data_IF_282619028762
#
_entry.id   IF_282619028762
#
_cell.length_a   1.000
_cell.length_b   1.000
_cell.length_c   1.000
_cell.angle_alpha   90.00
_cell.angle_beta   90.00
_cell.angle_gamma   90.00
#
_symmetry.space_group_name_H-M   'P 1'
#
loop_
_entity.id
_entity.type
_entity.pdbx_description
1 polymer ?
#
# COMPACT_ATOMS: atom_id res chain seq x y z
N UNK A 1 19.17 -18.86 31.82
CA UNK A 1 18.00 -18.42 31.00
C UNK A 1 17.72 -16.61 30.67
N UNK A 2 17.09 -15.75 29.91
CA UNK A 2 17.16 -14.34 29.59
C UNK A 2 15.73 -13.46 30.34
N UNK A 3 16.23 -12.38 30.62
CA UNK A 3 15.10 -11.77 31.84
C UNK A 3 15.20 -10.31 31.24
N UNK A 4 14.20 -10.17 30.16
CA UNK A 4 13.68 -8.99 30.33
C UNK A 4 13.45 -7.79 31.25
N UNK A 5 14.02 -7.01 32.21
CA UNK A 5 14.33 -6.17 33.61
C UNK A 5 13.66 -4.29 32.96
N UNK A 6 12.24 -3.55 33.51
CA UNK A 6 12.38 -2.61 33.04
C UNK A 6 13.24 -2.01 33.91
N UNK A 7 13.97 -0.99 33.27
CA UNK A 7 15.12 0.27 33.85
C UNK A 7 14.72 0.82 34.92
N UNK A 8 13.65 1.29 35.68
CA UNK A 8 13.39 1.65 36.81
C UNK A 8 13.41 0.20 37.85
N UNK A 9 13.36 -1.43 37.51
CA UNK A 9 13.53 -2.14 38.52
C UNK A 9 14.65 -2.95 38.19
N UNK A 10 15.92 -2.18 37.80
CA UNK A 10 17.21 -2.66 37.93
C UNK A 10 18.01 -3.17 38.90
N UNK A 11 17.35 -2.01 40.48
CA UNK A 11 17.95 -1.78 41.25
C UNK A 11 17.28 -3.29 42.45
N UNK A 12 16.08 -3.59 42.50
CA UNK A 12 15.08 -4.32 42.91
C UNK A 12 15.88 -5.60 42.36
N UNK A 13 15.58 -5.65 40.48
CA UNK A 13 16.78 -7.01 40.30
C UNK A 13 17.70 -7.70 40.75
N UNK A 14 18.63 -6.54 40.93
CA UNK A 14 19.48 -6.86 41.62
C UNK A 14 19.59 -7.59 42.97
N UNK A 15 18.82 -7.00 43.59
CA UNK A 15 18.57 -7.18 45.37
C UNK A 15 18.37 -8.59 45.44
N UNK A 16 17.06 -8.62 44.30
CA UNK A 16 15.86 -10.09 44.44
C UNK A 16 16.10 -11.07 43.65
N UNK A 17 16.84 -11.14 42.85
CA UNK A 17 17.01 -11.87 41.50
C UNK A 17 17.68 -13.54 41.58
N UNK A 18 18.72 -13.40 43.24
CA UNK A 18 18.64 -14.64 43.57
C UNK A 18 17.87 -15.69 44.70
N UNK A 19 17.28 -14.84 45.01
CA UNK A 19 16.29 -15.52 46.32
C UNK A 19 14.90 -15.54 45.77
N UNK A 20 14.60 -15.03 44.22
CA UNK A 20 13.69 -15.40 43.68
C UNK A 20 13.24 -16.78 44.11
N UNK A 21 13.88 -17.89 43.43
CA UNK A 21 13.58 -19.60 43.64
C UNK A 21 14.79 -20.07 44.40
N UNK A 22 14.65 -20.88 45.13
CA UNK A 22 15.42 -21.89 45.27
C UNK A 22 16.63 -22.46 43.74
N UNK A 23 17.58 -23.04 44.26
CA UNK A 23 19.06 -23.33 43.33
C UNK A 23 18.92 -22.33 41.93
N UNK A 24 19.17 -21.20 42.65
CA UNK A 24 19.57 -19.82 41.33
C UNK A 24 20.99 -19.97 41.66
N UNK A 25 21.79 -19.11 40.90
CA UNK A 25 23.43 -19.41 41.40
C UNK A 25 23.72 -18.01 41.22
N UNK A 26 24.25 -18.00 42.55
CA UNK A 26 24.59 -15.90 42.97
C UNK A 26 25.42 -15.69 41.99
N UNK A 27 25.62 -14.33 42.11
CA UNK A 27 26.29 -13.93 41.23
C UNK A 27 26.42 -13.85 39.85
N UNK A 28 25.17 -14.64 39.36
CA UNK A 28 25.27 -15.14 38.03
C UNK A 28 25.26 -14.19 36.83
N UNK A 29 24.01 -13.39 37.60
CA UNK A 29 23.46 -12.27 36.83
C UNK A 29 24.57 -11.22 35.74
N UNK A 30 24.05 -10.77 34.63
CA UNK A 30 25.02 -10.11 33.77
C UNK A 30 23.75 -9.58 32.91
N UNK A 31 24.18 -8.47 32.74
CA UNK A 31 23.18 -7.06 31.69
C UNK A 31 23.97 -7.54 30.27
N UNK A 32 23.32 -8.07 29.43
CA UNK A 32 24.15 -8.34 28.13
C UNK A 32 23.14 -7.23 26.86
N UNK A 33 22.45 -6.85 27.09
CA UNK A 33 22.17 -5.45 26.27
C UNK A 33 20.68 -4.78 26.73
N UNK A 34 20.99 -3.55 26.49
CA UNK A 34 19.84 -2.57 27.25
C UNK A 34 19.02 -1.75 25.94
N UNK A 35 17.91 -1.19 26.20
CA UNK A 35 17.29 -0.47 24.72
C UNK A 35 16.92 0.84 25.85
N UNK A 36 15.97 1.41 25.39
CA UNK A 36 15.65 2.82 26.63
C UNK A 36 14.60 2.24 27.46
N UNK A 37 14.05 1.38 27.50
CA UNK A 37 12.99 0.78 28.48
C UNK A 37 13.31 0.02 29.58
N UNK A 38 14.18 -1.04 28.74
CA UNK A 38 14.50 -2.03 29.20
C UNK A 38 16.17 -3.09 28.87
N UNK A 39 16.24 -3.89 30.12
CA UNK A 39 17.50 -4.34 30.23
C UNK A 39 17.35 -6.28 29.81
N UNK A 40 18.25 -6.36 28.90
CA UNK A 40 18.16 -7.88 29.06
C UNK A 40 19.13 -8.64 29.84
N UNK A 41 19.08 -9.55 31.16
CA UNK A 41 19.84 -10.01 31.71
C UNK A 41 20.14 -11.80 31.62
N UNK A 42 21.36 -12.05 31.53
CA UNK A 42 21.25 -13.63 32.21
C UNK A 42 21.53 -13.80 33.02
N UNK A 43 20.70 -15.12 33.34
CA UNK A 43 20.57 -15.68 35.08
C UNK A 43 20.91 -17.51 34.99
N UNK A 44 21.73 -17.45 35.64
CA UNK A 44 22.01 -19.20 35.82
C UNK A 44 21.46 -19.95 36.75
N UNK A 45 20.59 -20.67 36.75
CA UNK A 45 19.48 -21.87 37.90
C UNK A 45 19.85 -23.34 37.26
N UNK A 46 19.68 -23.94 37.99
CA UNK A 46 18.94 -25.66 37.76
C UNK A 46 18.20 -25.46 36.69
N UNK A 47 18.48 -26.43 35.99
CA UNK A 47 16.47 -26.89 35.42
C UNK A 47 15.55 -27.09 36.18
N UNK A 48 15.47 -27.76 37.26
CA UNK A 48 14.34 -27.74 38.14
C UNK A 48 13.91 -26.53 38.91
N UNK A 49 14.69 -25.86 39.05
CA UNK A 49 14.01 -24.30 39.36
C UNK A 49 13.73 -23.32 38.10
N UNK A 50 13.45 -24.01 36.82
CA UNK A 50 12.80 -23.07 35.98
C UNK A 50 11.27 -22.42 35.96
N UNK A 51 10.52 -23.19 36.03
CA UNK A 51 8.70 -22.94 36.52
C UNK A 51 8.52 -22.27 37.25
N UNK A 52 9.31 -22.56 38.37
CA UNK A 52 9.30 -21.47 39.74
C UNK A 52 9.77 -19.90 39.56
N UNK A 53 11.03 -20.08 39.00
CA UNK A 53 11.55 -18.75 38.98
C UNK A 53 10.49 -18.03 37.86
N UNK A 54 10.46 -18.87 37.02
CA UNK A 54 8.94 -17.67 35.73
C UNK A 54 7.99 -17.57 36.30
N UNK A 55 7.64 -17.80 37.28
CA UNK A 55 6.28 -17.50 38.01
C UNK A 55 6.86 -16.44 38.93
N UNK A 56 8.05 -16.69 39.63
CA UNK A 56 8.16 -15.42 40.59
C UNK A 56 8.58 -14.23 40.08
N UNK A 57 9.33 -14.27 38.77
CA UNK A 57 9.63 -13.38 37.78
C UNK A 57 8.80 -12.38 37.38
N UNK A 58 7.50 -13.02 36.91
CA UNK A 58 6.24 -12.54 36.60
C UNK A 58 6.05 -11.61 37.64
N UNK A 59 5.56 -12.41 38.84
CA UNK A 59 5.07 -11.20 39.88
C UNK A 59 5.85 -10.38 40.24
N UNK A 60 6.75 -10.47 39.90
CA UNK A 60 8.14 -8.86 40.24
C UNK A 60 8.21 -8.30 38.73
N UNK A 61 7.20 -8.34 37.83
CA UNK A 61 7.17 -7.98 36.59
C UNK A 61 8.05 -8.00 35.54
N UNK A 62 9.30 -9.34 36.12
CA UNK A 62 10.37 -9.17 35.01
C UNK A 62 9.99 -10.32 34.02
N UNK A 63 10.01 -9.92 33.18
CA UNK A 63 9.80 -10.84 31.78
C UNK A 63 10.83 -12.16 31.44
N UNK A 64 10.32 -13.17 31.30
CA UNK A 64 11.70 -14.25 31.08
C UNK A 64 11.44 -14.35 30.07
N UNK A 65 12.42 -14.68 28.73
CA UNK A 65 12.82 -15.03 27.50
C UNK A 65 12.73 -16.35 27.41
N UNK A 66 11.81 -17.03 26.80
CA UNK A 66 12.12 -18.87 26.43
C UNK A 66 13.03 -18.55 25.09
N UNK A 67 14.68 -19.33 25.34
CA UNK A 67 15.68 -19.08 24.17
C UNK A 67 16.53 -19.82 24.63
N UNK A 68 16.57 -20.80 23.31
CA UNK A 68 17.30 -21.77 23.18
C UNK A 68 18.42 -21.29 23.06
N UNK A 69 19.55 -21.46 22.57
CA UNK A 69 20.67 -20.89 22.12
C UNK A 69 21.09 -22.40 21.34
N UNK A 70 20.99 -21.67 19.87
CA UNK A 70 21.08 -22.54 18.87
C UNK A 70 22.26 -22.26 18.02
N UNK A 71 23.32 -22.90 17.63
CA UNK A 71 24.05 -21.93 16.97
C UNK A 71 23.61 -22.13 15.52
N UNK A 72 23.49 -23.36 15.23
CA UNK A 72 23.34 -23.09 13.46
C UNK A 72 22.17 -22.94 13.41
N UNK A 73 20.92 -22.72 14.00
CA UNK A 73 19.74 -21.89 13.34
C UNK A 73 19.75 -20.50 13.38
N UNK A 74 21.00 -19.57 14.60
CA UNK A 74 21.35 -18.58 14.64
C UNK A 74 22.24 -18.57 12.79
N UNK A 75 22.96 -18.63 12.68
CA UNK A 75 23.65 -19.02 11.37
C UNK A 75 23.01 -19.16 10.25
N UNK A 76 22.38 -20.34 10.23
CA UNK A 76 20.90 -19.89 9.03
C UNK A 76 20.16 -18.95 9.13
N UNK A 77 19.74 -18.39 9.98
CA UNK A 77 18.69 -16.72 9.94
C UNK A 77 19.40 -15.84 9.27
N UNK A 78 20.70 -15.75 9.96
CA UNK A 78 21.78 -14.12 9.42
C UNK A 78 22.21 -15.03 7.57
N UNK A 79 22.22 -16.20 7.53
CA UNK A 79 22.90 -16.21 6.06
C UNK A 79 21.07 -16.22 5.17
N UNK A 80 20.02 -16.27 5.51
CA UNK A 80 18.81 -16.39 5.20
C UNK A 80 18.36 -14.98 4.77
N UNK A 81 18.60 -13.89 6.37
CA UNK A 81 18.47 -12.52 5.43
C UNK A 81 19.43 -12.24 4.61
N UNK A 82 20.49 -12.36 4.48
CA UNK A 82 21.67 -12.07 3.66
C UNK A 82 21.26 -12.43 2.01
N UNK A 83 20.47 -13.82 2.15
CA UNK A 83 20.09 -14.16 0.84
C UNK A 83 18.90 -12.99 0.47
N UNK A 84 17.74 -13.25 1.34
CA UNK A 84 16.29 -12.49 1.03
C UNK A 84 16.91 -11.33 0.55
N UNK A 85 17.69 -10.15 1.52
CA UNK A 85 18.29 -8.80 0.92
C UNK A 85 18.89 -8.56 -0.51
N UNK A 86 19.60 -9.63 -0.83
CA UNK A 86 20.26 -9.45 -1.97
C UNK A 86 19.50 -10.35 -2.71
N UNK A 87 18.62 -11.26 -3.04
CA UNK A 87 17.47 -11.35 -4.04
C UNK A 87 16.34 -10.43 -4.09
N UNK A 88 15.61 -9.51 -2.86
CA UNK A 88 15.53 -8.53 -3.38
C UNK A 88 15.76 -7.50 -4.11
N UNK A 89 17.48 -6.94 -4.21
CA UNK A 89 17.88 -6.12 -4.95
C UNK A 89 18.06 -6.78 -5.79
N UNK A 90 18.23 -7.92 -6.69
CA UNK A 90 18.70 -8.75 -7.74
C UNK A 90 16.88 -8.90 -8.61
N UNK A 91 15.78 -9.27 -7.74
CA UNK A 91 14.56 -9.09 -8.32
C UNK A 91 14.30 -7.70 -8.62
N UNK A 92 14.58 -6.33 -8.07
CA UNK A 92 14.08 -5.28 -8.31
C UNK A 92 14.27 -4.53 -9.89
N UNK A 93 15.89 -4.69 -10.37
CA UNK A 93 16.06 -4.59 -11.48
C UNK A 93 14.82 -5.17 -12.87
N UNK A 94 15.16 -6.54 -12.30
CA UNK A 94 14.24 -6.82 -13.74
C UNK A 94 12.46 -6.39 -13.46
N UNK A 95 12.22 -6.56 -12.13
CA UNK A 95 10.66 -6.12 -12.26
C UNK A 95 10.29 -4.79 -12.80
N UNK A 96 11.34 -3.32 -12.25
CA UNK A 96 10.91 -2.45 -12.64
C UNK A 96 10.99 -2.22 -14.22
N UNK A 97 12.28 -3.03 -15.25
CA UNK A 97 12.16 -2.85 -16.64
C UNK A 97 10.59 -3.95 -16.90
N UNK A 98 10.43 -5.07 -16.32
CA UNK A 98 9.09 -5.62 -16.68
C UNK A 98 7.80 -4.69 -16.69
N UNK A 99 7.78 -4.35 -15.17
CA UNK A 99 7.26 -3.13 -15.15
C UNK A 99 6.20 -2.50 -15.95
N UNK A 100 7.81 -1.16 -16.62
CA UNK A 100 8.00 -0.40 -18.04
C UNK A 100 7.08 -0.62 -19.01
N UNK A 101 7.57 -2.01 -19.12
CA UNK A 101 7.07 -2.35 -20.88
C UNK A 101 5.88 -2.59 -20.63
N UNK A 102 5.37 -3.27 -19.52
CA UNK A 102 4.02 -4.24 -19.48
C UNK A 102 2.97 -2.94 -19.20
N UNK A 103 3.29 -1.77 -18.79
CA UNK A 103 2.67 -0.33 -18.73
C UNK A 103 2.90 0.38 -19.71
N UNK A 104 3.56 0.34 -20.66
CA UNK A 104 3.78 1.10 -21.89
C UNK A 104 2.48 0.02 -22.90
N UNK A 105 2.47 -0.82 -22.85
CA UNK A 105 1.34 -1.62 -23.67
C UNK A 105 -0.07 -1.69 -23.16
N UNK A 106 -0.33 -1.44 -21.87
CA UNK A 106 -1.26 -1.39 -21.48
C UNK A 106 -1.70 -0.16 -21.79
N UNK A 107 -0.69 1.11 -21.15
CA UNK A 107 -1.29 2.54 -21.65
C UNK A 107 -1.82 2.82 -23.40
N UNK A 108 -0.62 1.84 -24.29
CA UNK A 108 -1.26 2.17 -25.83
C UNK A 108 -2.53 1.20 -25.67
N UNK A 109 -2.90 0.28 -25.17
CA UNK A 109 -3.99 -0.65 -25.72
C UNK A 109 -5.28 0.08 -25.01
N UNK A 110 -5.13 1.25 -24.12
CA UNK A 110 -6.38 1.78 -23.42
C UNK A 110 -6.29 3.27 -24.67
N UNK A 111 -5.72 4.00 -24.99
CA UNK A 111 -5.61 4.74 -25.84
C UNK A 111 -6.34 4.20 -26.78
N UNK A 112 -5.65 3.27 -27.68
CA UNK A 112 -6.96 2.15 -28.75
C UNK A 112 -8.19 2.13 -28.58
N UNK A 113 -8.54 1.61 -27.00
CA UNK A 113 -10.26 1.92 -26.71
C UNK A 113 -10.51 3.06 -26.93
N UNK A 114 -9.54 4.02 -26.57
CA UNK A 114 -10.55 5.71 -26.57
C UNK A 114 -10.74 6.00 -27.72
N UNK A 115 -9.69 5.57 -28.91
CA UNK A 115 -9.46 5.82 -30.11
C UNK A 115 -10.63 5.07 -30.75
N UNK A 116 -11.64 3.66 -30.86
CA UNK A 116 -12.28 2.84 -31.13
C UNK A 116 -13.60 3.95 -30.30
N UNK A 117 -13.54 3.98 -29.52
CA UNK A 117 -15.21 4.61 -28.41
C UNK A 117 -15.24 6.23 -29.38
N UNK A 118 -14.07 6.91 -29.57
CA UNK A 118 -14.40 8.00 -30.23
C UNK A 118 -15.05 7.91 -31.46
N UNK A 119 -13.95 7.09 -32.14
CA UNK A 119 -14.68 6.52 -33.74
C UNK A 119 -16.36 5.72 -33.79
N UNK A 120 -16.67 5.04 -33.14
CA UNK A 120 -18.26 3.98 -32.60
C UNK A 120 -19.21 5.11 -32.70
N UNK A 121 -18.72 6.53 -31.78
CA UNK A 121 -19.91 7.21 -30.90
C UNK A 121 -19.71 8.16 -32.02
N UNK A 122 -19.29 8.77 -32.76
CA UNK A 122 -19.01 9.53 -33.99
C UNK A 122 -19.51 9.20 -35.00
N UNK A 123 -19.17 8.02 -35.52
CA UNK A 123 -20.52 7.05 -36.65
C UNK A 123 -21.46 6.89 -35.92
N UNK A 124 -22.10 6.65 -34.71
CA UNK A 124 -23.63 6.78 -34.43
C UNK A 124 -24.43 7.79 -34.27
N UNK A 125 -23.78 9.08 -34.04
CA UNK A 125 -24.03 10.62 -33.70
C UNK A 125 -24.46 11.40 -34.92
N UNK A 126 -23.19 11.20 -35.51
CA UNK A 126 -23.17 12.03 -37.26
C UNK A 126 -23.36 11.02 -38.64
N UNK A 127 -23.33 9.89 -38.37
CA UNK A 127 -23.62 8.71 -39.86
C UNK A 127 -22.94 8.63 -40.85
N UNK A 128 -23.28 8.17 -41.56
CA UNK A 128 -22.64 7.70 -42.69
C UNK A 128 -22.86 8.38 -43.98
N UNK A 129 -21.63 8.52 -45.01
CA UNK A 129 -20.06 8.52 -45.03
C UNK A 129 -19.70 8.91 -43.85
N UNK A 130 -18.52 8.31 -42.99
CA UNK A 130 -17.26 9.18 -41.80
C UNK A 130 -16.94 10.24 -42.94
N UNK A 131 -17.53 11.37 -41.98
CA UNK A 131 -17.09 12.88 -42.23
C UNK A 131 -17.07 13.81 -40.82
N UNK A 132 -15.91 13.30 -40.22
CA UNK A 132 -15.33 13.86 -39.00
C UNK A 132 -14.31 13.88 -38.56
N UNK A 133 -13.74 14.64 -37.86
CA UNK A 133 -12.25 14.79 -37.63
C UNK A 133 -11.62 14.87 -36.01
N UNK A 134 -11.31 13.79 -35.10
CA UNK A 134 -11.23 13.49 -34.15
C UNK A 134 -10.26 14.39 -33.13
N UNK A 135 -10.01 15.42 -32.22
CA UNK A 135 -8.50 16.22 -31.94
C UNK A 135 -8.67 15.85 -30.28
N UNK A 136 -7.15 15.60 -29.99
CA UNK A 136 -6.82 15.48 -29.09
C UNK A 136 -6.70 17.12 -28.46
N UNK A 137 -7.34 17.31 -27.46
CA UNK A 137 -7.10 18.34 -26.56
C UNK A 137 -6.72 18.71 -24.92
N UNK A 138 -5.38 19.27 -25.04
CA UNK A 138 -4.32 19.46 -23.63
C UNK A 138 -5.47 20.31 -23.20
N UNK A 139 -6.49 21.32 -22.28
CA UNK A 139 -6.99 22.15 -21.89
C UNK A 139 -5.62 22.76 -20.24
N UNK A 140 -5.63 23.76 -20.74
CA UNK A 140 -5.35 24.74 -19.29
C UNK A 140 -6.66 24.39 -17.85
N UNK A 141 -6.44 23.75 -17.17
CA UNK A 141 -6.91 23.92 -15.64
C UNK A 141 -8.27 24.87 -15.82
N UNK A 142 -7.52 26.22 -15.36
CA UNK A 142 -7.92 27.33 -15.81
C UNK A 142 -9.08 28.12 -16.77
N UNK A 143 -8.81 27.51 -17.87
CA UNK A 143 -9.57 28.01 -19.03
C UNK A 143 -10.69 26.52 -19.20
N UNK A 144 -10.91 25.62 -18.30
CA UNK A 144 -11.90 24.32 -19.23
C UNK A 144 -13.52 24.84 -19.29
N UNK A 145 -14.01 25.85 -18.55
CA UNK A 145 -15.03 26.39 -18.35
C UNK A 145 -15.21 27.39 -19.73
N UNK A 146 -14.50 27.66 -20.22
CA UNK A 146 -14.59 29.46 -20.97
C UNK A 146 -14.24 28.62 -22.39
N UNK A 147 -13.63 27.14 -22.53
CA UNK A 147 -13.06 26.32 -23.63
C UNK A 147 -14.67 25.41 -23.53
N UNK A 148 -15.22 24.56 -23.35
CA UNK A 148 -16.51 24.41 -23.14
C UNK A 148 -17.91 25.16 -23.73
N UNK A 149 -17.72 26.39 -23.33
CA UNK A 149 -18.67 27.68 -23.63
C UNK A 149 -18.24 27.77 -25.16
N UNK A 150 -17.22 27.83 -25.62
CA UNK A 150 -16.77 28.18 -27.15
C UNK A 150 -16.84 26.53 -28.23
N UNK A 151 -16.70 25.92 -27.70
CA UNK A 151 -16.96 24.49 -28.04
C UNK A 151 -18.69 24.37 -28.17
N UNK A 152 -19.24 24.56 -27.38
CA UNK A 152 -20.91 24.52 -27.63
C UNK A 152 -21.48 25.40 -28.44
N UNK A 153 -20.83 26.43 -28.59
CA UNK A 153 -21.45 27.41 -29.39
C UNK A 153 -21.18 27.83 -30.65
N UNK A 154 -19.76 26.80 -31.04
CA UNK A 154 -19.46 26.11 -32.54
C UNK A 154 -20.10 25.08 -32.76
N UNK A 155 -20.84 23.75 -31.99
CA UNK A 155 -21.51 22.72 -32.53
C UNK A 155 -22.26 22.41 -32.01
N UNK A 156 -23.23 23.31 -31.20
CA UNK A 156 -24.64 23.30 -30.91
C UNK A 156 -25.80 22.87 -31.60
N UNK A 157 -25.49 23.23 -33.31
CA UNK A 157 -25.77 22.49 -34.00
C UNK A 157 -25.83 21.45 -34.75
N UNK A 158 -25.12 20.76 -34.11
CA UNK A 158 -24.81 19.19 -34.70
C UNK A 158 -25.57 18.57 -33.53
N UNK A 159 -26.73 18.85 -32.62
CA UNK A 159 -27.04 18.49 -31.77
C UNK A 159 -28.33 18.02 -32.31
N UNK A 160 -28.63 17.23 -33.21
CA UNK A 160 -30.14 16.76 -33.72
C UNK A 160 -30.20 15.92 -32.27
N UNK A 161 -29.69 15.27 -31.79
CA UNK A 161 -30.42 14.27 -30.67
C UNK A 161 -30.82 14.86 -29.18
N UNK A 162 -30.57 16.46 -28.91
CA UNK A 162 -31.39 16.63 -27.61
C UNK A 162 -32.84 16.90 -27.43
N UNK A 163 -33.12 16.63 -28.85
CA UNK A 163 -34.85 17.17 -29.21
C UNK A 163 -35.19 15.51 -29.17
N UNK A 164 -34.78 14.31 -28.81
CA UNK A 164 -35.03 12.95 -28.81
C UNK A 164 -34.77 12.78 -27.28
N UNK A 165 -33.50 12.98 -26.78
CA UNK A 165 -32.92 12.70 -25.49
C UNK A 165 -34.31 13.28 -24.30
N UNK A 166 -34.14 14.50 -24.77
CA UNK A 166 -35.35 14.87 -23.84
C UNK A 166 -36.75 14.40 -23.66
N UNK A 167 -36.94 14.10 -24.86
CA UNK A 167 -38.32 13.46 -25.16
C UNK A 167 -38.67 11.78 -24.47
N UNK A 168 -37.24 10.85 -24.35
CA UNK A 168 -37.44 9.62 -24.28
C UNK A 168 -36.76 9.64 -22.79
N UNK A 169 -36.32 10.12 -21.77
CA UNK A 169 -35.76 9.85 -20.74
C UNK A 169 -36.08 10.04 -19.71
N UNK A 170 -37.51 10.24 -19.26
CA UNK A 170 -38.09 10.05 -17.64
C UNK A 170 -38.32 8.63 -17.30
N UNK A 171 -37.17 7.79 -17.49
CA UNK A 171 -37.46 6.78 -16.43
C UNK A 171 -37.08 6.64 -15.16
N UNK A 172 -38.14 6.76 -14.20
CA UNK A 172 -37.54 6.66 -12.88
C UNK A 172 -36.50 5.43 -12.61
N UNK A 173 -35.50 5.65 -12.17
CA UNK A 173 -34.79 5.70 -11.79
C UNK A 173 -33.27 5.14 -12.56
N UNK A 174 -33.23 5.67 -13.32
CA UNK A 174 -32.16 5.81 -14.18
C UNK A 174 -31.72 7.19 -14.25
N UNK A 175 -30.94 7.80 -13.53
CA UNK A 175 -30.21 9.23 -13.28
C UNK A 175 -29.19 9.49 -14.37
N UNK A 176 -30.06 9.56 -15.84
CA UNK A 176 -28.87 9.77 -16.52
C UNK A 176 -28.28 11.43 -16.66
N UNK A 177 -28.83 12.80 -16.12
CA UNK A 177 -28.82 13.96 -15.74
C UNK A 177 -27.25 13.90 -15.26
N UNK A 178 -26.32 12.42 -14.92
CA UNK A 178 -24.87 13.03 -14.69
C UNK A 178 -23.93 12.84 -15.10
N UNK A 179 -24.34 12.47 -16.51
CA UNK A 179 -22.85 11.86 -17.58
C UNK A 179 -22.54 13.22 -18.69
N UNK A 180 -21.92 14.16 -18.25
CA UNK A 180 -21.63 15.28 -19.21
C UNK A 180 -21.52 14.90 -20.58
N UNK A 181 -23.01 15.92 -21.06
CA UNK A 181 -23.43 15.55 -22.31
C UNK A 181 -22.79 17.04 -22.97
N UNK A 182 -22.55 16.57 -24.26
CA UNK A 182 -22.08 17.80 -24.72
C UNK A 182 -22.57 17.46 -26.11
N UNK A 183 -22.77 18.60 -26.78
CA UNK A 183 -22.79 18.95 -28.68
C UNK A 183 -21.93 17.82 -29.54
N UNK A 184 -20.87 17.60 -29.17
CA UNK A 184 -19.78 17.16 -30.47
C UNK A 184 -19.60 15.95 -29.14
N UNK A 185 -18.94 14.93 -29.90
CA UNK A 185 -18.34 13.20 -29.28
C UNK A 185 -16.90 13.80 -28.44
N UNK A 186 -17.14 13.40 -26.85
CA UNK A 186 -16.11 13.57 -26.12
C UNK A 186 -15.78 12.47 -25.33
N UNK A 187 -14.55 12.62 -25.10
CA UNK A 187 -13.69 11.63 -24.02
C UNK A 187 -12.89 12.08 -23.07
N UNK A 188 -12.77 12.03 -22.15
CA UNK A 188 -11.92 12.64 -21.06
C UNK A 188 -10.98 11.81 -20.94
N UNK A 189 -9.63 11.87 -21.05
CA UNK A 189 -8.24 11.37 -21.29
C UNK A 189 -7.59 11.77 -19.18
N UNK A 190 -7.63 10.77 -18.19
CA UNK A 190 -6.81 11.34 -17.01
C UNK A 190 -5.57 10.64 -17.01
N UNK A 191 -4.90 11.55 -17.39
CA UNK A 191 -3.21 10.86 -17.08
C UNK A 191 -2.48 10.71 -15.79
N UNK A 192 -3.57 11.48 -14.33
CA UNK A 192 -2.75 11.46 -13.26
C UNK A 192 -2.91 9.85 -12.55
N UNK A 193 -2.28 9.10 -12.88
CA UNK A 193 -2.39 7.44 -12.53
C UNK A 193 -2.23 7.49 -11.00
N UNK A 194 -2.19 8.96 -9.71
CA UNK A 194 -1.68 8.46 -8.74
C UNK A 194 -2.77 8.85 -7.64
N UNK A 195 -3.87 9.90 -8.58
CA UNK A 195 -4.92 10.28 -7.98
C UNK A 195 -5.94 8.91 -7.55
N UNK A 196 -5.38 8.02 -6.93
CA UNK A 196 -6.39 7.14 -6.18
C UNK A 196 -7.90 7.84 -5.66
N UNK A 197 -8.96 8.02 -5.84
CA UNK A 197 -9.59 8.29 -4.76
C UNK A 197 -10.01 7.36 -3.77
N UNK A 198 -9.57 7.45 -2.54
CA UNK A 198 -10.13 6.27 -1.87
C UNK A 198 -11.69 6.80 -0.99
#
# INVERSE_FOLDING_TARGET
>A
MLVVVPKTGYGDWQKTYESLSEMVVPRSTKLLFEDNDSGLFSVTLFRKAIDDFKHKARENKFTVRDFQYNEEEMKADKEEMTRLSTDKKKQFGPLVRWLKVNFSEAFIAWIHIKALRVFVESVLRYGLPVNFQAMLLQPNKKNMKKLREVLNELYKHLDSSAAIIDAVMDIPGLNLSQQEYYPYVYYKLDCNLLDFKV
#
